data_IF_578661557540
#
_entry.id   IF_578661557540
#
_cell.length_a   1.000
_cell.length_b   1.000
_cell.length_c   1.000
_cell.angle_alpha   90.00
_cell.angle_beta   90.00
_cell.angle_gamma   90.00
#
_symmetry.space_group_name_H-M   'P 1'
#
loop_
_entity.id
_entity.type
_entity.pdbx_description
1 polymer ?
#
# COMPACT_ATOMS: atom_id res chain seq x y z
N UNK A 1 -25.49 -34.93 60.25
CA UNK A 1 -23.85 -35.21 61.63
C UNK A 1 -23.02 -35.92 60.89
N UNK A 2 -21.82 -35.08 61.18
CA UNK A 2 -20.29 -35.98 61.60
C UNK A 2 -20.08 -35.57 59.51
N UNK A 3 -18.19 -35.05 59.29
CA UNK A 3 -17.48 -34.34 60.58
C UNK A 3 -16.34 -33.93 59.70
N UNK A 4 -15.33 -33.26 59.58
CA UNK A 4 -14.26 -32.94 59.13
C UNK A 4 -13.65 -32.96 57.79
N UNK A 5 -13.02 -31.98 57.47
CA UNK A 5 -11.52 -31.64 58.20
C UNK A 5 -11.14 -30.28 57.18
N UNK A 6 -10.86 -29.28 58.00
CA UNK A 6 -9.81 -27.87 57.48
C UNK A 6 -8.54 -28.72 57.68
N UNK A 7 -7.75 -28.37 56.35
CA UNK A 7 -6.12 -28.36 57.26
C UNK A 7 -5.41 -27.38 56.23
N UNK A 8 -4.65 -26.54 56.21
CA UNK A 8 -3.66 -25.95 55.79
C UNK A 8 -2.76 -26.66 55.04
N UNK A 9 -2.49 -26.23 54.28
CA UNK A 9 -0.80 -25.08 53.83
C UNK A 9 -0.27 -25.06 52.45
N UNK A 10 1.40 -24.78 52.69
CA UNK A 10 1.30 -23.41 52.17
C UNK A 10 2.19 -23.30 50.96
N UNK A 11 3.01 -21.90 50.35
CA UNK A 11 4.18 -21.45 50.01
C UNK A 11 4.05 -21.16 48.20
N UNK A 12 4.51 -20.07 48.17
CA UNK A 12 6.08 -19.54 47.29
C UNK A 12 5.46 -18.60 45.91
N UNK A 13 4.87 -17.76 45.46
CA UNK A 13 5.88 -16.52 45.15
C UNK A 13 6.20 -16.26 43.96
N UNK A 14 5.94 -15.80 43.01
CA UNK A 14 6.65 -15.12 42.10
C UNK A 14 5.51 -14.19 41.30
N UNK A 15 5.05 -13.14 41.12
CA UNK A 15 6.82 -12.11 40.68
C UNK A 15 6.30 -11.72 39.35
N UNK A 16 6.00 -10.24 39.51
CA UNK A 16 5.23 -9.29 38.26
C UNK A 16 5.16 -8.03 38.73
N UNK A 17 5.91 -7.15 38.86
CA UNK A 17 5.91 -5.64 39.24
C UNK A 17 6.21 -5.23 37.77
N UNK A 18 5.01 -4.26 37.43
CA UNK A 18 5.27 -3.59 36.66
C UNK A 18 4.21 -2.44 36.73
N UNK A 19 3.84 -1.20 37.51
CA UNK A 19 4.49 -0.19 36.76
C UNK A 19 3.44 0.55 36.00
N UNK A 20 2.14 1.70 35.69
CA UNK A 20 2.53 2.57 36.20
C UNK A 20 3.21 3.43 35.28
N UNK A 21 2.23 4.37 34.36
CA UNK A 21 2.60 5.08 33.70
C UNK A 21 1.65 5.50 32.53
N UNK A 22 0.81 6.37 32.10
CA UNK A 22 0.21 6.70 31.34
C UNK A 22 1.20 7.44 30.62
N UNK A 23 1.74 6.33 29.35
CA UNK A 23 2.84 6.71 28.23
C UNK A 23 1.79 8.11 27.69
N UNK A 24 1.90 9.22 27.76
CA UNK A 24 1.52 9.95 26.58
C UNK A 24 2.70 9.79 25.36
N UNK A 25 1.69 9.17 24.21
CA UNK A 25 1.97 9.05 22.91
C UNK A 25 1.42 10.05 22.25
N UNK A 26 2.56 11.34 22.26
CA UNK A 26 2.50 12.25 20.92
C UNK A 26 2.89 11.13 19.40
N UNK A 27 2.12 10.64 19.07
CA UNK A 27 2.37 9.83 17.70
C UNK A 27 1.37 9.66 17.02
N UNK A 28 1.74 11.06 16.04
CA UNK A 28 1.48 11.29 14.52
C UNK A 28 0.65 10.69 14.20
N UNK A 29 -0.77 11.17 14.31
CA UNK A 29 -2.25 11.43 13.77
C UNK A 29 -2.00 12.64 13.12
N UNK A 30 -0.96 12.81 12.51
CA UNK A 30 -1.12 13.75 11.24
C UNK A 30 -1.85 13.20 10.13
N UNK A 31 -3.12 13.18 10.52
CA UNK A 31 -4.10 13.02 9.86
C UNK A 31 -4.21 14.68 9.34
N UNK A 32 -3.36 15.00 8.61
CA UNK A 32 -3.54 16.63 7.72
C UNK A 32 -3.99 15.48 6.19
N UNK A 33 -4.77 15.72 5.31
CA UNK A 33 -5.13 15.74 3.79
C UNK A 33 -4.30 16.58 3.54
N UNK A 34 -2.78 16.24 2.74
CA UNK A 34 -2.40 16.95 2.28
C UNK A 34 -2.50 17.54 0.67
N UNK A 35 -2.48 18.54 1.07
CA UNK A 35 -3.08 19.78 0.34
C UNK A 35 -2.92 19.22 -1.17
N UNK A 36 -3.94 18.81 -1.92
CA UNK A 36 -4.39 18.63 -3.30
C UNK A 36 -3.22 19.91 -3.96
N UNK A 37 -2.22 19.21 -4.65
CA UNK A 37 -1.66 19.50 -5.48
C UNK A 37 -0.59 20.59 -5.08
N UNK A 38 0.18 20.19 -3.40
CA UNK A 38 1.28 21.17 -3.09
C UNK A 38 2.50 20.77 -3.81
N UNK A 39 3.42 21.85 -4.15
CA UNK A 39 4.62 20.78 -4.81
C UNK A 39 5.75 20.10 -4.48
N UNK A 40 5.72 19.98 -3.15
CA UNK A 40 6.12 18.89 -1.91
C UNK A 40 5.47 17.30 -2.37
N UNK A 41 3.97 17.64 -2.73
CA UNK A 41 3.30 16.57 -2.64
C UNK A 41 3.82 16.21 -4.07
N UNK A 42 3.66 16.41 -5.58
CA UNK A 42 3.81 15.62 -6.75
C UNK A 42 5.36 15.94 -6.67
N UNK A 43 6.28 16.09 -5.78
CA UNK A 43 8.09 15.68 -6.16
C UNK A 43 8.26 14.37 -5.01
N UNK A 44 6.72 13.95 -4.03
CA UNK A 44 7.12 12.69 -3.68
C UNK A 44 6.67 12.08 -4.23
N UNK A 45 5.45 11.94 -5.03
CA UNK A 45 4.44 11.40 -6.11
C UNK A 45 5.30 10.88 -6.83
N UNK A 46 5.86 11.72 -7.61
CA UNK A 46 7.16 11.63 -9.08
C UNK A 46 7.76 10.28 -7.93
N UNK A 47 8.72 10.41 -7.24
CA UNK A 47 9.76 9.71 -6.54
C UNK A 47 8.66 8.09 -6.27
N UNK A 48 7.90 8.28 -6.01
CA UNK A 48 7.43 6.62 -5.36
C UNK A 48 7.59 6.02 -7.07
N UNK A 49 6.65 6.81 -7.56
CA UNK A 49 6.23 6.48 -9.62
C UNK A 49 7.44 5.83 -9.55
N UNK A 50 8.39 6.42 -9.87
CA UNK A 50 10.02 6.28 -10.42
C UNK A 50 10.81 5.32 -9.81
N UNK A 51 10.41 4.78 -8.33
CA UNK A 51 10.99 3.69 -7.86
C UNK A 51 10.46 2.71 -7.97
N UNK A 52 8.71 2.93 -8.18
CA UNK A 52 8.26 1.75 -8.98
C UNK A 52 8.64 1.11 -10.23
N UNK A 53 8.80 2.11 -11.61
CA UNK A 53 9.54 2.27 -12.79
C UNK A 53 10.92 1.55 -12.59
N UNK A 54 11.46 1.71 -11.71
CA UNK A 54 12.80 0.97 -11.47
C UNK A 54 13.07 -0.35 -10.71
N UNK A 55 11.89 -0.35 -10.47
CA UNK A 55 11.20 -2.11 -9.62
C UNK A 55 11.19 -2.73 -11.09
N UNK A 56 9.91 -1.99 -11.74
CA UNK A 56 9.79 -2.58 -13.19
C UNK A 56 10.79 -2.99 -13.98
N UNK A 57 11.12 -2.38 -14.36
CA UNK A 57 12.56 -2.27 -15.05
C UNK A 57 13.52 -3.57 -14.80
N UNK A 58 13.51 -3.91 -13.70
CA UNK A 58 14.57 -4.70 -12.95
C UNK A 58 13.85 -6.29 -13.10
N UNK A 59 12.58 -6.17 -13.51
CA UNK A 59 11.48 -7.79 -13.54
C UNK A 59 10.75 -7.82 -12.37
N UNK A 60 11.07 -7.08 -11.14
CA UNK A 60 10.32 -6.87 -9.68
C UNK A 60 8.61 -6.34 -10.30
N UNK A 61 7.89 -7.20 -11.10
CA UNK A 61 6.71 -6.88 -10.77
C UNK A 61 5.67 -6.53 -9.52
N UNK A 62 6.23 -7.76 -8.64
CA UNK A 62 5.75 -8.23 -7.44
C UNK A 62 5.56 -6.67 -6.88
N UNK A 63 7.21 -6.42 -6.07
CA UNK A 63 7.25 -4.93 -5.50
C UNK A 63 7.02 -4.03 -5.97
N UNK A 64 6.97 -3.55 -7.75
CA UNK A 64 6.07 -2.51 -8.17
C UNK A 64 5.00 -2.71 -7.82
N UNK A 65 4.25 -3.65 -7.83
CA UNK A 65 3.01 -3.56 -7.54
C UNK A 65 2.84 -3.26 -6.08
N UNK A 66 3.22 -3.49 -5.47
CA UNK A 66 3.09 -3.17 -4.11
C UNK A 66 3.68 -1.78 -3.28
N UNK A 67 4.27 -1.23 -4.10
CA UNK A 67 4.92 0.47 -4.31
C UNK A 67 3.61 1.15 -4.91
N UNK A 68 2.52 0.77 -6.07
CA UNK A 68 1.42 1.19 -6.62
C UNK A 68 -0.01 1.09 -4.93
N UNK A 69 0.27 0.34 -5.16
CA UNK A 69 -0.63 -0.05 -3.82
C UNK A 69 -0.56 0.96 -2.87
N UNK A 70 0.96 1.39 -2.26
CA UNK A 70 1.32 2.04 -1.11
C UNK A 70 1.00 3.35 -1.60
N UNK A 71 1.16 4.11 -3.22
CA UNK A 71 0.97 4.98 -3.52
C UNK A 71 -0.47 5.48 -3.67
N UNK A 72 -1.47 4.55 -3.93
CA UNK A 72 -2.42 4.76 -4.10
C UNK A 72 -3.30 4.89 -2.41
N UNK A 73 -2.93 4.64 -1.31
CA UNK A 73 -3.37 4.61 -0.36
C UNK A 73 -3.01 5.76 0.29
N UNK A 74 -1.04 6.31 -0.14
CA UNK A 74 -1.03 7.66 0.13
C UNK A 74 -1.67 9.21 -0.52
N UNK A 75 -2.05 8.10 -1.69
CA UNK A 75 -2.80 9.47 -3.05
C UNK A 75 -3.77 9.14 -3.47
N UNK A 76 -4.86 9.02 -2.90
CA UNK A 76 -5.78 8.93 -3.46
C UNK A 76 -6.43 9.76 -4.57
N UNK A 77 -6.21 10.84 -4.40
CA UNK A 77 -5.79 12.26 -5.30
C UNK A 77 -4.93 12.21 -6.02
N UNK A 78 -3.94 11.89 -6.05
CA UNK A 78 -2.78 12.61 -6.02
C UNK A 78 -2.75 12.30 -8.06
N UNK A 79 -2.01 13.37 -8.64
CA UNK A 79 -1.97 13.67 -9.61
C UNK A 79 -1.71 13.15 -10.96
N UNK A 80 -0.39 12.12 -10.28
CA UNK A 80 -0.10 10.97 -11.02
C UNK A 80 -0.86 10.02 -11.14
N UNK A 81 -2.01 9.80 -10.98
CA UNK A 81 -3.09 8.39 -10.71
C UNK A 81 -2.60 7.84 -11.96
N UNK A 82 -3.05 8.41 -12.90
CA UNK A 82 -3.04 7.84 -14.34
C UNK A 82 -1.58 6.94 -14.63
N UNK A 83 -0.65 8.03 -14.41
CA UNK A 83 0.69 7.15 -14.57
C UNK A 83 0.96 5.96 -13.64
N UNK A 84 0.51 6.19 -12.44
CA UNK A 84 0.18 4.65 -11.40
C UNK A 84 -0.13 3.33 -12.35
N UNK A 85 -1.51 4.00 -13.05
CA UNK A 85 -2.75 2.88 -13.06
C UNK A 85 -1.73 2.22 -14.60
N UNK A 86 -0.99 3.10 -15.30
CA UNK A 86 -0.08 2.25 -16.60
C UNK A 86 1.45 1.36 -15.75
N UNK A 87 1.81 1.46 -14.77
CA UNK A 87 2.48 1.39 -14.33
C UNK A 87 2.13 -0.16 -13.95
N UNK A 88 1.01 -0.11 -13.39
CA UNK A 88 0.20 -1.50 -12.50
C UNK A 88 -0.17 -2.08 -13.63
N UNK A 89 -0.73 -1.75 -14.74
CA UNK A 89 -0.92 -2.59 -16.25
C UNK A 89 0.49 -3.25 -16.79
N UNK A 90 1.43 -2.50 -16.94
CA UNK A 90 2.97 -2.67 -17.19
C UNK A 90 3.24 -4.17 -16.27
N UNK A 91 3.17 -3.98 -15.18
CA UNK A 91 3.91 -4.88 -14.11
C UNK A 91 2.75 -6.11 -14.04
N UNK A 92 1.78 -5.84 -14.03
CA UNK A 92 0.82 -7.06 -14.77
C UNK A 92 1.16 -7.97 -15.47
N UNK A 93 1.55 -7.39 -17.12
CA UNK A 93 1.49 -7.82 -18.15
C UNK A 93 2.99 -8.62 -18.26
N UNK A 94 3.93 -7.68 -17.52
CA UNK A 94 5.22 -8.30 -17.01
C UNK A 94 5.33 -9.92 -16.01
N UNK A 95 4.93 -9.35 -15.81
CA UNK A 95 4.23 -11.05 -14.47
C UNK A 95 3.98 -12.22 -15.03
N UNK A 96 3.22 -11.85 -16.26
CA UNK A 96 2.34 -13.24 -17.26
C UNK A 96 0.56 -12.88 -16.90
N UNK A 97 0.57 -12.20 -15.85
CA UNK A 97 -0.99 -11.81 -15.42
C UNK A 97 -1.72 -10.65 -16.66
N UNK A 98 -1.69 -11.28 -18.14
CA UNK A 98 -2.06 -10.71 -19.31
C UNK A 98 -3.61 -10.35 -19.39
N UNK A 99 -4.25 -11.23 -19.01
CA UNK A 99 -5.56 -11.18 -18.70
C UNK A 99 -5.82 -10.06 -17.96
N UNK A 100 -5.64 -9.70 -16.74
CA UNK A 100 -5.66 -9.01 -15.94
C UNK A 100 -5.56 -7.40 -16.53
N UNK A 101 -4.46 -7.76 -17.01
CA UNK A 101 -3.75 -6.51 -17.29
C UNK A 101 -4.13 -6.47 -18.70
N UNK A 102 -5.12 -6.85 -19.62
CA UNK A 102 -5.44 -6.47 -21.01
C UNK A 102 -7.36 -5.72 -20.29
N UNK A 103 -7.75 -6.78 -19.46
CA UNK A 103 -9.01 -6.41 -18.76
C UNK A 103 -8.74 -4.20 -18.34
N UNK A 104 -7.98 -4.77 -17.70
CA UNK A 104 -7.15 -2.97 -16.47
C UNK A 104 -7.05 -1.93 -18.03
N UNK A 105 -6.14 -2.61 -19.01
CA UNK A 105 -6.02 -1.56 -20.14
C UNK A 105 -7.12 -0.87 -20.75
N UNK A 106 -7.94 -2.35 -21.51
CA UNK A 106 -9.24 -2.14 -21.93
C UNK A 106 -10.18 -0.64 -21.38
N UNK A 107 -10.24 -0.91 -20.16
CA UNK A 107 -10.68 -0.08 -19.02
C UNK A 107 -10.53 1.31 -19.31
N UNK A 108 -8.85 1.46 -18.93
CA UNK A 108 -8.09 2.57 -19.20
C UNK A 108 -8.28 3.38 -19.84
N UNK A 109 -8.41 2.53 -21.11
CA UNK A 109 -8.26 2.67 -22.71
C UNK A 109 -9.98 3.72 -22.67
N UNK A 110 -10.92 2.86 -22.54
CA UNK A 110 -12.26 3.38 -22.21
C UNK A 110 -12.77 4.56 -21.56
N UNK A 111 -11.79 4.88 -20.61
CA UNK A 111 -12.34 5.69 -19.29
C UNK A 111 -11.09 6.88 -19.76
N UNK A 112 -10.00 6.92 -20.69
CA UNK A 112 -9.03 7.97 -20.90
C UNK A 112 -8.96 7.82 -22.43
N UNK A 113 -9.40 7.98 -23.45
CA UNK A 113 -9.45 7.34 -24.99
C UNK A 113 -8.01 8.57 -25.64
N UNK A 114 -8.21 9.74 -24.57
CA UNK A 114 -7.19 10.81 -25.77
C UNK A 114 -6.25 10.98 -24.42
N UNK A 115 -5.81 10.05 -23.62
CA UNK A 115 -4.79 10.08 -22.60
C UNK A 115 -3.48 9.85 -23.59
N UNK A 116 -2.25 10.08 -23.44
CA UNK A 116 -1.19 9.51 -24.31
C UNK A 116 -0.19 8.31 -24.02
N UNK A 117 -1.07 7.97 -23.09
CA UNK A 117 -0.66 6.62 -22.29
C UNK A 117 -1.87 5.31 -23.30
N UNK A 118 -2.63 5.72 -23.63
CA UNK A 118 -3.66 4.92 -24.75
C UNK A 118 -3.23 4.08 -26.07
N UNK A 119 -2.32 4.99 -26.71
CA UNK A 119 -1.62 4.34 -27.99
C UNK A 119 -0.32 2.87 -27.37
N UNK A 120 -0.04 3.29 -26.50
CA UNK A 120 1.27 2.56 -26.15
C UNK A 120 0.90 1.30 -25.28
N UNK A 121 -0.49 1.77 -24.67
CA UNK A 121 -1.29 0.39 -24.02
C UNK A 121 -1.67 -0.37 -25.11
N UNK A 122 -2.23 0.16 -25.93
CA UNK A 122 -2.88 -0.54 -27.00
C UNK A 122 -2.13 -2.13 -27.84
N UNK A 123 -0.68 -1.23 -27.89
CA UNK A 123 0.29 -2.47 -28.59
C UNK A 123 0.62 -2.98 -27.68
N UNK A 124 0.93 -2.82 -26.51
CA UNK A 124 1.28 -3.69 -25.36
C UNK A 124 0.68 -4.66 -24.94
N UNK A 125 -0.72 -4.20 -25.01
CA UNK A 125 -1.96 -5.63 -24.95
C UNK A 125 -2.50 -6.50 -26.07
N UNK A 126 -1.52 -6.10 -27.32
CA UNK A 126 -2.20 -6.46 -29.11
C UNK A 126 -3.61 -5.59 -29.03
N UNK A 127 -4.17 -4.87 -28.67
CA UNK A 127 -5.85 -3.69 -28.79
C UNK A 127 -5.48 -3.49 -30.13
#
# INVERSE_FOLDING_TARGET
MSTSSATTGPVTTAGGAASGGAATAPGVASGAPAVEGSPASLQEELALLDAARARLARGDAAGTLAALDAYQQRFPRGSLGLEAHVLRINALWSRGDQATARQLGERFIAAHPTSPHSPRLRGLLGL
#
